data_IF_718488783461
#
_entry.id   IF_718488783461
#
_cell.length_a   1.000
_cell.length_b   1.000
_cell.length_c   1.000
_cell.angle_alpha   90.00
_cell.angle_beta   90.00
_cell.angle_gamma   90.00
#
_symmetry.space_group_name_H-M   'P 1'
#
loop_
_entity.id
_entity.type
_entity.pdbx_description
1 polymer ?
#
# COMPACT_ATOMS: atom_id res chain seq x y z
N UNK A 1 -24.03 -20.21 3.57
CA UNK A 1 -23.13 -20.01 4.43
C UNK A 1 -21.98 -19.54 3.65
N UNK A 2 -22.32 -18.05 3.51
CA UNK A 2 -21.31 -17.11 2.54
C UNK A 2 -20.50 -16.66 3.97
N UNK A 3 -19.55 -17.33 4.43
CA UNK A 3 -18.57 -16.43 5.00
C UNK A 3 -17.65 -15.44 4.38
N UNK A 4 -18.10 -14.25 4.81
CA UNK A 4 -18.08 -12.60 3.62
C UNK A 4 -16.62 -12.68 4.50
N UNK A 5 -15.76 -12.46 3.13
CA UNK A 5 -13.91 -12.45 3.61
C UNK A 5 -13.90 -11.00 3.83
N UNK A 6 -13.10 -11.17 5.30
CA UNK A 6 -12.91 -9.82 5.88
C UNK A 6 -12.57 -8.54 5.08
N UNK A 7 -13.53 -7.45 5.55
CA UNK A 7 -13.20 -6.57 4.71
C UNK A 7 -11.80 -6.35 4.45
N UNK A 8 -11.06 -6.20 3.40
CA UNK A 8 -9.81 -5.70 3.75
C UNK A 8 -9.61 -4.37 3.98
N UNK A 9 -8.86 -3.81 4.97
CA UNK A 9 -8.69 -3.00 5.73
C UNK A 9 -8.23 -1.00 4.80
N UNK A 10 -8.00 -2.06 3.55
CA UNK A 10 -7.49 -0.65 2.75
C UNK A 10 -8.37 -0.54 1.16
N UNK A 11 -9.29 -1.32 1.49
CA UNK A 11 -9.98 -1.33 -0.23
C UNK A 11 -10.98 -0.18 0.31
N UNK A 12 -11.35 0.20 -1.46
CA UNK A 12 -12.56 0.90 -1.60
C UNK A 12 -13.30 0.00 -1.96
N UNK A 13 -14.10 0.04 -1.65
CA UNK A 13 -16.06 -0.59 -1.49
C UNK A 13 -16.47 -1.95 -2.46
N UNK A 14 -14.87 -1.59 -3.59
CA UNK A 14 -16.06 -2.59 -4.78
C UNK A 14 -13.91 -3.92 -5.15
N UNK A 15 -14.72 -4.77 -4.88
CA UNK A 15 -13.83 -6.03 -5.44
C UNK A 15 -13.12 -5.63 -7.03
N UNK A 16 -13.16 -4.81 -7.55
CA UNK A 16 -12.10 -4.37 -7.99
C UNK A 16 -11.02 -3.06 -7.93
N UNK A 17 -11.48 -2.67 -6.16
CA UNK A 17 -10.80 -1.10 -5.85
C UNK A 17 -8.97 -1.61 -5.39
N UNK A 18 -8.20 -0.87 -6.18
CA UNK A 18 -7.28 -1.25 -6.07
C UNK A 18 -6.34 -1.48 -4.11
N UNK A 19 -5.87 -2.37 -4.12
CA UNK A 19 -5.81 -2.20 -2.98
C UNK A 19 -4.63 -0.97 -2.17
N UNK A 20 -3.75 -0.87 -2.98
CA UNK A 20 -2.73 -0.10 -2.39
C UNK A 20 -3.06 1.58 -3.13
N UNK A 21 -4.25 2.11 -3.17
CA UNK A 21 -4.47 3.11 -3.68
C UNK A 21 -4.10 4.38 -3.11
N UNK A 22 -4.21 4.53 -1.90
CA UNK A 22 -3.74 5.65 -1.16
C UNK A 22 -2.20 5.84 -1.74
N UNK A 23 -1.60 4.90 -1.45
CA UNK A 23 0.25 4.74 -2.22
C UNK A 23 0.12 5.40 -3.44
N UNK A 24 -0.59 5.24 -4.59
CA UNK A 24 -0.64 5.70 -6.13
C UNK A 24 -1.43 6.85 -6.33
N UNK A 25 -2.30 7.11 -5.01
CA UNK A 25 -2.78 8.40 -5.16
C UNK A 25 -1.95 9.38 -4.61
N UNK A 26 -1.35 9.15 -3.59
CA UNK A 26 -0.09 10.29 -3.31
C UNK A 26 1.13 10.09 -4.08
N UNK A 27 0.85 9.52 -5.28
CA UNK A 27 2.35 9.67 -5.96
C UNK A 27 3.42 8.97 -5.30
N UNK A 28 3.46 8.19 -4.29
CA UNK A 28 4.72 7.61 -3.58
C UNK A 28 4.79 6.73 -4.56
N UNK A 29 4.11 5.47 -5.13
CA UNK A 29 4.56 4.82 -5.89
C UNK A 29 3.48 4.74 -7.17
N UNK A 30 3.72 3.86 -8.02
CA UNK A 30 2.41 3.41 -9.66
C UNK A 30 2.49 1.87 -9.57
N UNK A 31 1.61 1.81 -10.04
CA UNK A 31 1.02 0.33 -11.00
C UNK A 31 0.93 0.45 -12.32
N UNK A 32 1.23 -0.57 -12.80
CA UNK A 32 0.61 -0.35 -14.59
C UNK A 32 -0.71 -1.05 -14.66
N UNK A 33 -0.80 -1.96 -13.55
CA UNK A 33 -2.14 -2.33 -13.34
C UNK A 33 -3.23 -1.91 -12.79
N UNK A 34 -2.98 -0.83 -12.39
CA UNK A 34 -4.25 0.70 -11.62
C UNK A 34 -4.48 1.52 -13.14
N UNK A 35 -5.95 0.97 -13.25
CA UNK A 35 -6.56 2.17 -13.85
C UNK A 35 -6.97 3.14 -12.73
N UNK A 36 -7.07 4.26 -13.61
CA UNK A 36 -8.11 5.73 -13.26
C UNK A 36 -9.41 5.62 -13.47
N UNK A 37 -10.28 5.66 -12.84
CA UNK A 37 -11.20 5.73 -13.07
C UNK A 37 -11.91 7.03 -12.11
N UNK A 38 -12.92 7.53 -13.20
CA UNK A 38 -14.02 8.85 -12.40
C UNK A 38 -15.24 7.79 -11.78
N UNK A 39 -15.75 8.04 -10.68
CA UNK A 39 -16.68 7.52 -9.80
C UNK A 39 -17.69 8.51 -9.42
N UNK A 40 -18.78 9.42 -10.33
CA UNK A 40 -19.53 10.70 -10.02
C UNK A 40 -17.95 11.75 -9.81
N UNK A 41 -17.89 12.50 -8.99
CA UNK A 41 -17.08 13.48 -8.82
C UNK A 41 -15.81 13.00 -8.15
N UNK A 42 -15.33 11.72 -7.88
CA UNK A 42 -14.61 10.97 -7.47
C UNK A 42 -13.40 9.95 -8.27
N UNK A 43 -12.33 10.48 -8.28
CA UNK A 43 -11.36 9.59 -8.70
C UNK A 43 -11.23 8.54 -8.10
N UNK A 44 -11.15 7.12 -8.49
CA UNK A 44 -11.28 6.20 -7.85
C UNK A 44 -9.66 5.30 -8.58
N UNK A 45 -9.19 4.47 -8.08
CA UNK A 45 -7.88 2.96 -8.46
C UNK A 45 -9.00 2.25 -8.68
N UNK A 46 -8.86 1.22 -9.86
CA UNK A 46 -9.30 -0.22 -9.96
C UNK A 46 -7.60 -1.19 -10.37
N UNK A 47 -7.80 -2.46 -10.08
CA UNK A 47 -6.67 -2.95 -11.01
C UNK A 47 -7.55 -3.60 -11.67
N UNK A 48 -6.67 -4.07 -12.98
CA UNK A 48 -7.01 -4.68 -14.25
C UNK A 48 -6.80 -6.04 -14.26
N UNK A 49 -6.05 -6.40 -12.64
CA UNK A 49 -5.79 -8.01 -12.68
C UNK A 49 -5.81 -8.55 -11.57
N UNK A 50 -6.72 -9.08 -11.65
CA UNK A 50 -7.69 -9.75 -10.16
C UNK A 50 -6.38 -10.49 -9.69
N UNK A 51 -5.43 -11.48 -10.12
CA UNK A 51 -4.28 -12.36 -9.65
C UNK A 51 -3.61 -11.14 -9.08
N UNK A 52 -3.28 -10.12 -10.08
CA UNK A 52 -2.06 -9.44 -8.87
C UNK A 52 -2.66 -8.87 -7.90
N UNK A 53 -3.72 -8.04 -8.13
CA UNK A 53 -4.64 -7.80 -7.22
C UNK A 53 -5.30 -8.91 -5.59
N UNK A 54 -5.21 -10.53 -5.81
CA UNK A 54 -4.91 -11.54 -4.45
C UNK A 54 -3.97 -10.93 -3.90
N UNK A 55 -2.67 -10.99 -4.88
CA UNK A 55 -1.11 -10.49 -4.59
C UNK A 55 -0.94 -9.41 -3.48
N UNK A 56 -1.34 -8.04 -4.31
CA UNK A 56 -1.32 -6.90 -3.42
C UNK A 56 -2.44 -7.25 -2.07
N UNK A 57 -3.83 -8.10 -1.91
CA UNK A 57 -4.50 -8.38 -0.87
C UNK A 57 -4.10 -8.77 0.39
N UNK A 58 -3.33 -9.66 -0.17
CA UNK A 58 -2.55 -11.19 0.54
C UNK A 58 -1.41 -10.11 1.56
N UNK A 59 -0.19 -9.56 0.67
CA UNK A 59 0.53 -8.63 0.95
C UNK A 59 -0.09 -7.11 1.91
N UNK A 60 -1.34 -6.67 2.00
CA UNK A 60 -1.32 -6.15 2.35
C UNK A 60 -2.11 -6.13 4.15
N UNK A 61 -2.70 -7.20 4.07
CA UNK A 61 -3.38 -7.79 5.31
C UNK A 61 -1.69 -8.52 6.02
N UNK A 62 -0.71 -9.05 5.74
CA UNK A 62 0.26 -8.88 6.09
C UNK A 62 0.85 -8.68 6.64
N UNK A 63 1.18 -6.87 5.94
CA UNK A 63 1.87 -5.61 6.62
C UNK A 63 1.05 -5.38 7.97
N UNK A 64 -0.41 -5.43 7.77
CA UNK A 64 -1.57 -4.52 8.50
C UNK A 64 -1.30 -6.02 9.63
N UNK A 65 -1.45 -6.77 9.42
CA UNK A 65 -1.50 -7.81 10.86
C UNK A 65 0.30 -7.93 11.64
N UNK A 66 1.77 -7.99 10.76
CA UNK A 66 2.70 -7.48 11.57
C UNK A 66 3.02 -6.32 11.96
N UNK A 67 2.72 -5.29 11.42
CA UNK A 67 2.81 -3.74 11.84
C UNK A 67 1.77 -3.32 12.30
N UNK A 68 0.81 -4.13 13.15
CA UNK A 68 -0.13 -3.80 13.84
C UNK A 68 0.32 -3.31 14.80
N UNK A 69 1.01 -3.96 15.80
CA UNK A 69 1.43 -3.02 17.17
C UNK A 69 2.28 -1.87 16.80
N UNK A 70 3.17 -2.51 16.06
CA UNK A 70 4.41 -1.25 15.61
C UNK A 70 3.73 0.38 15.62
N UNK A 71 2.47 0.11 14.58
CA UNK A 71 1.76 1.60 14.16
C UNK A 71 0.15 1.56 14.82
N UNK A 72 0.19 0.84 16.23
CA UNK A 72 -0.98 0.95 16.56
C UNK A 72 -2.15 0.76 16.19
N UNK A 73 -2.33 -0.17 15.08
CA UNK A 73 -3.65 -0.14 13.79
C UNK A 73 -4.75 -0.93 14.64
N UNK A 74 -5.94 -0.60 14.13
CA UNK A 74 -6.92 -1.04 15.15
C UNK A 74 -7.09 -2.78 14.71
N UNK A 75 -8.16 -3.69 15.56
CA UNK A 75 -8.31 -4.81 14.55
C UNK A 75 -8.63 -4.89 13.14
N UNK A 76 -8.13 -6.64 12.62
CA UNK A 76 -8.89 -7.01 11.64
C UNK A 76 -10.24 -6.49 11.15
N UNK A 77 -10.38 -5.74 10.12
CA UNK A 77 -12.02 -5.67 9.73
C UNK A 77 -12.38 -3.86 10.41
N UNK A 78 -11.50 -3.56 10.79
CA UNK A 78 -11.83 -1.86 11.34
C UNK A 78 -10.81 -1.11 10.28
N UNK A 79 -11.93 0.51 9.98
CA UNK A 79 -11.42 0.76 9.47
C UNK A 79 -10.01 1.31 9.34
N UNK A 80 -8.82 1.87 8.67
CA UNK A 80 -7.52 2.97 9.11
C UNK A 80 -8.13 3.95 9.27
N UNK A 81 -7.46 4.96 9.54
CA UNK A 81 -7.10 6.24 9.73
C UNK A 81 -6.71 6.71 8.85
N UNK A 82 -6.68 8.14 8.18
CA UNK A 82 -6.07 8.40 7.15
C UNK A 82 -4.27 8.62 7.28
N UNK A 83 -3.72 8.54 8.79
CA UNK A 83 -2.47 8.62 8.37
C UNK A 83 -1.90 7.39 8.51
N UNK A 84 -3.05 6.37 9.08
CA UNK A 84 -2.24 5.25 9.46
C UNK A 84 -2.43 4.26 8.30
N UNK A 85 -3.60 4.17 7.30
CA UNK A 85 -3.57 3.52 5.88
C UNK A 85 -2.06 4.02 5.36
N UNK A 86 -1.98 5.56 5.00
CA UNK A 86 -0.53 6.29 4.52
C UNK A 86 0.53 5.57 5.03
N UNK A 87 0.68 5.08 6.65
CA UNK A 87 2.11 4.62 6.78
C UNK A 87 2.13 2.95 6.81
N UNK A 88 1.06 2.72 6.27
CA UNK A 88 1.11 1.45 6.28
C UNK A 88 1.21 0.94 4.79
N UNK A 89 0.47 1.82 3.62
CA UNK A 89 1.07 1.59 2.27
C UNK A 89 1.87 2.12 1.72
N UNK A 90 2.21 3.62 2.09
CA UNK A 90 2.92 4.09 1.40
C UNK A 90 4.80 3.49 2.18
N UNK A 91 4.58 3.61 3.70
CA UNK A 91 5.55 3.16 4.18
C UNK A 91 6.16 1.71 4.08
N UNK A 92 5.38 0.77 4.21
CA UNK A 92 5.35 -0.77 3.65
C UNK A 92 6.00 -1.12 1.89
N UNK A 93 5.24 -0.35 0.98
CA UNK A 93 5.71 -0.53 0.17
C UNK A 93 7.09 0.14 -0.22
N UNK A 94 7.68 1.07 0.67
CA UNK A 94 8.97 2.24 0.00
C UNK A 94 9.87 0.82 0.98
N UNK A 95 10.01 0.52 2.45
CA UNK A 95 10.78 -0.52 2.91
C UNK A 95 10.47 -1.15 2.11
N UNK A 96 9.69 -2.04 1.74
CA UNK A 96 9.59 -3.29 0.60
C UNK A 96 10.98 -3.06 -0.42
N UNK A 97 10.77 -1.81 -1.01
CA UNK A 97 11.53 -1.20 -2.51
C UNK A 97 13.28 -1.51 -1.37
N UNK A 98 13.23 -0.96 -0.65
CA UNK A 98 14.54 -0.55 0.35
C UNK A 98 15.21 -1.94 0.48
N UNK A 99 14.63 -2.29 0.90
CA UNK A 99 14.55 -4.42 1.20
C UNK A 99 14.73 -5.43 0.38
N UNK A 100 14.38 -5.19 -0.90
CA UNK A 100 14.59 -5.45 -1.72
C UNK A 100 16.16 -5.08 -2.55
N UNK A 101 16.23 -3.80 -2.51
CA UNK A 101 17.31 -2.99 -3.17
C UNK A 101 17.01 -2.40 -4.18
N UNK A 102 15.56 -2.63 -5.04
CA UNK A 102 15.04 -1.75 -6.05
C UNK A 102 14.55 -0.79 -6.60
N UNK A 103 15.33 -0.34 -7.40
CA UNK A 103 14.28 1.24 -7.57
C UNK A 103 12.92 0.90 -8.32
N UNK A 104 12.59 -0.18 -8.62
CA UNK A 104 11.22 0.00 -8.84
C UNK A 104 10.30 0.56 -8.18
N UNK A 105 9.57 1.26 -8.77
CA UNK A 105 8.10 2.04 -8.17
C UNK A 105 6.63 1.49 -8.14
N UNK A 106 7.23 0.52 -9.27
CA UNK A 106 5.33 0.02 -9.66
C UNK A 106 5.19 -1.19 -8.56
N UNK A 107 4.11 -0.76 -8.15
CA UNK A 107 3.36 -1.98 -6.92
C UNK A 107 3.45 -3.23 -7.54
N UNK A 108 3.05 -3.32 -8.47
CA UNK A 108 2.98 -5.09 -9.36
C UNK A 108 4.04 -6.00 -9.29
N UNK A 109 5.44 -4.98 -9.75
CA UNK A 109 6.58 -5.52 -10.58
C UNK A 109 7.22 -5.33 -8.80
N UNK A 110 6.81 -4.79 -8.35
CA UNK A 110 7.29 -5.12 -6.55
C UNK A 110 7.05 -6.20 -5.91
N UNK A 111 6.05 -6.60 -6.37
CA UNK A 111 5.64 -7.50 -4.70
C UNK A 111 5.60 -9.26 -6.26
N UNK A 112 6.05 -8.72 -7.54
CA UNK A 112 6.13 -9.84 -8.34
C UNK A 112 7.80 -10.28 -7.94
N UNK A 113 8.74 -8.96 -7.68
CA UNK A 113 9.69 -9.35 -7.12
C UNK A 113 10.03 -10.30 -5.88
N UNK A 114 8.74 -9.85 -4.86
CA UNK A 114 9.55 -10.29 -3.58
C UNK A 114 9.17 -11.56 -3.67
N UNK A 115 7.92 -11.87 -4.10
CA UNK A 115 7.92 -13.56 -5.16
C UNK A 115 8.63 -14.08 -5.33
N UNK A 116 9.70 -13.92 -6.29
CA UNK A 116 10.72 -14.30 -7.26
C UNK A 116 11.80 -14.53 -6.09
N UNK A 117 12.08 -13.08 -4.74
CA UNK A 117 13.04 -13.97 -4.11
C UNK A 117 12.72 -14.30 -3.21
N UNK A 118 11.67 -14.47 -2.39
CA UNK A 118 11.49 -15.40 -1.19
C UNK A 118 10.90 -16.06 -1.26
N UNK A 119 10.51 -17.55 -0.49
CA UNK A 119 9.68 -18.49 -1.34
C UNK A 119 8.75 -18.35 -0.96
N UNK A 120 7.81 -17.49 -0.13
CA UNK A 120 6.59 -16.66 0.17
C UNK A 120 6.70 -15.14 0.54
N UNK A 121 5.75 -14.32 0.53
CA UNK A 121 5.46 -13.26 1.18
C UNK A 121 5.47 -13.53 2.85
N UNK A 122 4.74 -14.50 2.96
CA UNK A 122 5.15 -14.60 4.52
C UNK A 122 6.76 -14.67 5.18
N UNK A 123 7.41 -15.04 4.74
CA UNK A 123 9.02 -15.37 4.74
C UNK A 123 9.59 -13.97 4.65
N UNK A 124 8.85 -12.54 4.15
CA UNK A 124 9.53 -11.69 3.89
C UNK A 124 10.58 -11.11 5.46
N UNK A 125 11.74 -10.38 5.56
CA UNK A 125 12.15 -10.51 6.58
C UNK A 125 11.48 -9.57 7.43
N UNK A 126 10.81 -9.50 7.89
CA UNK A 126 9.57 -8.74 8.38
C UNK A 126 9.85 -8.02 10.13
N UNK A 127 10.99 -8.15 10.98
CA UNK A 127 11.50 -7.62 11.64
C UNK A 127 11.95 -5.83 11.06
N UNK A 128 12.77 -6.06 10.00
CA UNK A 128 13.72 -4.69 9.76
C UNK A 128 11.98 -4.51 8.64
N UNK A 129 11.59 -4.85 8.20
CA UNK A 129 10.70 -4.12 7.38
C UNK A 129 9.63 -3.33 8.20
N UNK A 130 8.82 -4.29 9.96
CA UNK A 130 7.99 -3.14 10.22
C UNK A 130 9.02 -2.13 10.98
N UNK A 131 10.10 -2.56 11.44
CA UNK A 131 10.82 -1.04 11.82
C UNK A 131 11.04 -0.03 10.93
N UNK A 132 11.26 -0.58 9.43
CA UNK A 132 10.99 0.91 8.19
C UNK A 132 9.99 1.50 8.19
N UNK A 133 9.16 0.56 8.34
CA UNK A 133 7.27 0.97 8.32
C UNK A 133 7.34 2.28 9.32
N UNK A 134 7.76 1.80 10.68
CA UNK A 134 7.23 2.89 11.56
C UNK A 134 8.62 3.97 11.69
N UNK A 135 9.54 3.70 11.15
CA UNK A 135 10.25 5.23 11.30
C UNK A 135 10.06 6.02 9.72
N UNK A 136 8.82 5.40 8.89
CA UNK A 136 8.45 6.27 7.64
C UNK A 136 7.53 7.59 8.10
N UNK A 137 8.07 8.57 7.66
CA UNK A 137 7.42 10.08 7.60
C UNK A 137 6.71 10.36 6.62
N UNK A 138 5.51 10.98 5.93
CA UNK A 138 5.12 11.69 5.16
C UNK A 138 6.15 12.66 4.60
N UNK A 139 6.35 12.62 3.13
CA UNK A 139 7.28 12.86 2.57
C UNK A 139 6.53 14.91 2.70
N UNK A 140 6.95 15.68 3.46
CA UNK A 140 5.90 16.71 3.65
C UNK A 140 6.58 17.64 1.67
N UNK A 141 5.19 17.98 1.13
CA UNK A 141 5.27 18.47 0.01
C UNK A 141 6.35 19.42 -0.04
N UNK A 142 7.40 19.77 -0.30
CA UNK A 142 7.99 21.49 -0.58
C UNK A 142 7.22 22.41 -1.16
N UNK A 143 6.36 23.11 -0.06
CA UNK A 143 5.68 24.08 -0.33
C UNK A 143 6.22 24.88 -1.51
N UNK A 144 5.52 24.81 -2.68
CA UNK A 144 5.90 25.44 -3.73
C UNK A 144 6.32 27.48 -2.95
N UNK A 145 7.49 27.55 -2.46
CA UNK A 145 7.75 29.09 -2.57
C UNK A 145 8.11 29.13 -3.60
N UNK A 146 7.07 29.91 -4.47
CA UNK A 146 7.17 30.70 -5.63
C UNK A 146 6.90 32.49 -5.60
N UNK A 147 7.27 33.12 -5.06
CA UNK A 147 6.94 34.77 -5.13
C UNK A 147 6.43 35.61 -4.56
N UNK A 148 7.30 36.20 -3.63
CA UNK A 148 7.05 37.69 -3.59
C UNK A 148 8.48 38.27 -4.17
N UNK A 149 9.38 38.63 -4.73
CA UNK A 149 10.54 39.58 -4.73
C UNK A 149 9.53 41.12 -5.29
N UNK A 150 9.37 41.72 -3.61
CA UNK A 150 9.35 43.37 -3.88
C UNK A 150 10.22 43.99 -2.91
#
# INVERSE_FOLDING_TARGET
>A
MEDAPPASCCAGTSTSACVFGKALLSRTLSCELAARRTRGEQEVLECTSPVARINCDTLAALLHERSRFALRLPGPGRPLMHQQAMRLQCGGLTAMRELLGVAERDVHRLVAAAHERHASLTELPWEPLVAAIAAWTPRRRAASQARSGR
#
